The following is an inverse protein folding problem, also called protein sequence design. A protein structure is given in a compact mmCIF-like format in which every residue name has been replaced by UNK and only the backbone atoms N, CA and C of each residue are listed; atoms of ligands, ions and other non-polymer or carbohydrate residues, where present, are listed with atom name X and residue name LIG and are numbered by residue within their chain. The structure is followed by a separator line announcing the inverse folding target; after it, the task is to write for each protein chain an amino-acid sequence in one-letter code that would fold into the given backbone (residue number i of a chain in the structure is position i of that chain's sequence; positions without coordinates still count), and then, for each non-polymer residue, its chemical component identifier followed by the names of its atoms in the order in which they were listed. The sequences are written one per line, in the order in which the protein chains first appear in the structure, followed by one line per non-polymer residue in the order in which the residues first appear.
data_IF_168979868630
#
_entry.id   IF_168979868630
#
_cell.length_a   1.000
_cell.length_b   1.000
_cell.length_c   1.000
_cell.angle_alpha   90.00
_cell.angle_beta   90.00
_cell.angle_gamma   90.00
#
_symmetry.space_group_name_H-M   'P 1'
#
loop_
_entity.id
_entity.type
_entity.pdbx_description
1 polymer ?
#
# COMPACT_ATOMS: atom_id res chain seq x y z
N UNK A 1 -3.24 10.92 -17.70
CA UNK A 1 -2.26 12.17 -17.94
C UNK A 1 -1.22 12.25 -17.35
N UNK A 2 -0.69 12.48 -15.66
CA UNK A 2 -0.35 11.97 -14.92
C UNK A 2 0.85 10.96 -15.15
N UNK A 3 0.28 10.20 -15.00
CA UNK A 3 1.43 8.42 -15.27
C UNK A 3 2.34 8.65 -16.93
N UNK A 4 1.47 9.02 -17.37
CA UNK A 4 2.16 9.27 -18.80
C UNK A 4 3.26 10.17 -19.09
N UNK A 5 2.83 11.29 -18.44
CA UNK A 5 3.99 12.75 -18.07
C UNK A 5 5.13 12.44 -17.30
N UNK A 6 5.05 10.98 -16.34
CA UNK A 6 5.78 10.94 -15.29
C UNK A 6 5.68 10.99 -14.00
N UNK A 7 4.53 11.80 -13.33
CA UNK A 7 4.67 12.76 -12.10
C UNK A 7 4.08 11.70 -11.15
N UNK A 8 5.04 11.56 -10.65
CA UNK A 8 5.02 10.55 -9.14
C UNK A 8 4.86 11.41 -7.88
N UNK A 9 4.10 10.79 -6.70
CA UNK A 9 3.78 11.15 -5.24
C UNK A 9 5.30 11.49 -4.89
N UNK A 10 5.81 12.49 -4.23
CA UNK A 10 6.80 12.47 -3.72
C UNK A 10 7.30 12.78 -2.20
N UNK A 11 5.94 12.59 -1.52
CA UNK A 11 5.93 12.07 -0.26
C UNK A 11 5.83 10.72 0.07
N UNK A 12 6.06 10.03 1.24
CA UNK A 12 6.29 8.90 1.52
C UNK A 12 4.67 7.88 1.28
N UNK A 13 4.80 6.87 0.31
CA UNK A 13 3.23 5.92 0.47
C UNK A 13 3.27 5.03 1.26
N UNK A 14 2.34 4.68 1.77
CA UNK A 14 2.25 2.83 2.40
C UNK A 14 0.70 2.64 1.54
N UNK A 15 1.01 1.31 1.66
CA UNK A 15 -0.25 0.65 0.83
C UNK A 15 -0.46 -0.67 1.41
N UNK A 16 -1.46 -0.57 2.31
CA UNK A 16 -1.99 -2.09 2.88
C UNK A 16 -2.96 -2.87 2.26
N UNK A 17 -2.79 -3.78 1.13
CA UNK A 17 -4.16 -4.96 0.88
C UNK A 17 -4.29 -5.98 1.49
N UNK A 18 -5.43 -6.72 1.27
CA UNK A 18 -5.55 -8.38 1.47
C UNK A 18 -4.33 -8.68 0.39
N UNK A 19 -3.88 -10.18 0.44
CA UNK A 19 -3.10 -10.86 -0.69
C UNK A 19 -3.36 -11.28 -1.83
N UNK A 20 -3.86 -10.37 -2.52
CA UNK A 20 -4.31 -10.95 -3.67
C UNK A 20 -3.27 -11.50 -4.68
N UNK A 21 -2.22 -10.99 -4.00
CA UNK A 21 -1.15 -12.04 -5.05
C UNK A 21 -0.72 -13.46 -4.99
N UNK A 22 -0.82 -13.77 -3.53
CA UNK A 22 -1.25 -15.36 -3.54
C UNK A 22 -2.20 -15.40 -4.55
N UNK A 23 -3.70 -14.76 -4.56
CA UNK A 23 -4.86 -15.60 -4.59
C UNK A 23 -5.32 -15.18 -6.21
N UNK A 24 -4.54 -14.15 -7.18
CA UNK A 24 -4.79 -13.93 -8.39
C UNK A 24 -3.39 -13.63 -9.25
N UNK A 25 -2.39 -13.29 -8.81
CA UNK A 25 -1.20 -13.55 -9.21
C UNK A 25 -0.81 -11.51 -9.64
N UNK A 26 -1.68 -11.02 -8.43
CA UNK A 26 -1.87 -9.40 -8.60
C UNK A 26 -0.53 -8.83 -8.55
N UNK A 27 0.16 -8.03 -8.78
CA UNK A 27 1.25 -7.44 -8.59
C UNK A 27 0.92 -5.77 -7.68
N UNK A 28 0.57 -5.77 -6.57
CA UNK A 28 0.12 -4.25 -6.37
C UNK A 28 1.74 -3.18 -6.12
N UNK A 29 2.27 -4.00 -5.53
CA UNK A 29 3.84 -3.20 -5.43
C UNK A 29 4.07 -2.75 -6.73
N UNK A 30 4.12 -3.25 -7.95
CA UNK A 30 4.75 -3.08 -8.78
C UNK A 30 3.41 -1.70 -9.40
N UNK A 31 2.25 -2.39 -9.64
CA UNK A 31 1.53 -1.00 -9.84
C UNK A 31 1.69 0.20 -8.88
N UNK A 32 1.96 0.46 -7.79
CA UNK A 32 1.79 1.38 -6.74
C UNK A 32 3.49 1.77 -7.09
N UNK A 33 4.26 1.18 -6.75
CA UNK A 33 5.77 1.52 -7.79
C UNK A 33 5.72 2.46 -8.70
N UNK A 34 5.16 2.32 -9.74
CA UNK A 34 4.61 3.28 -11.07
C UNK A 34 4.38 4.73 -10.67
N UNK A 35 3.58 4.75 -9.35
CA UNK A 35 2.95 6.19 -9.18
C UNK A 35 4.38 6.78 -7.80
N UNK A 36 4.41 5.88 -7.16
CA UNK A 36 5.40 6.52 -5.79
C UNK A 36 6.66 6.50 -5.75
N UNK A 37 7.66 6.97 -5.94
CA UNK A 37 9.11 6.68 -5.62
C UNK A 37 9.37 6.33 -4.66
N UNK A 38 8.63 6.47 -2.73
CA UNK A 38 9.03 6.01 -1.77
C UNK A 38 7.95 5.32 -1.21
N UNK A 39 7.57 4.02 -1.97
CA UNK A 39 6.56 3.06 -1.49
C UNK A 39 7.02 1.57 -0.07
N UNK A 40 6.11 2.18 0.62
CA UNK A 40 6.07 0.65 1.19
C UNK A 40 5.17 0.19 1.31
N UNK A 41 4.98 -1.27 0.46
CA UNK A 41 3.93 -1.99 0.74
C UNK A 41 3.98 -3.22 1.18
N UNK A 42 2.84 -3.92 2.17
CA UNK A 42 2.36 -4.92 2.85
C UNK A 42 1.11 -5.30 2.31
N UNK A 43 1.03 -6.48 2.74
CA UNK A 43 -0.36 -7.24 2.89
C UNK A 43 -0.89 -7.68 4.32
N UNK A 44 -1.99 -7.73 4.04
CA UNK A 44 -2.88 -8.23 5.51
C UNK A 44 -3.17 -9.68 5.37
N UNK A 45 -3.72 -10.11 5.95
CA UNK A 45 -4.61 -11.01 6.08
C UNK A 45 -6.15 -11.05 6.45
N UNK A 46 -7.15 -10.28 6.10
CA UNK A 46 -8.01 -9.57 6.66
C UNK A 46 -8.16 -9.08 5.18
N UNK A 47 -9.50 -9.07 4.87
CA UNK A 47 -10.50 -8.39 3.80
C UNK A 47 -10.58 -6.78 3.81
N UNK A 48 -11.71 -6.36 2.98
CA UNK A 48 -12.03 -4.87 3.10
C UNK A 48 -11.87 -4.51 4.13
N UNK A 49 -12.08 -4.77 5.23
CA UNK A 49 -12.59 -4.09 6.35
C UNK A 49 -11.53 -4.11 7.75
N UNK A 50 -10.36 -3.67 7.13
CA UNK A 50 -8.67 -3.98 7.60
C UNK A 50 -9.00 -3.33 8.60
N UNK A 51 -8.94 -2.40 8.60
CA UNK A 51 -9.57 -1.34 9.87
C UNK A 51 -10.30 -1.83 11.17
N UNK A 52 -11.30 -2.47 10.93
CA UNK A 52 -12.21 -3.57 11.67
C UNK A 52 -11.72 -4.60 12.43
N UNK A 53 -11.22 -5.54 11.10
CA UNK A 53 -10.77 -7.29 11.42
C UNK A 53 -9.25 -7.22 12.23
N UNK A 54 -8.24 -6.02 11.71
CA UNK A 54 -7.06 -5.80 12.27
C UNK A 54 -6.93 -4.41 12.76
N UNK A 55 -7.81 -4.01 13.70
CA UNK A 55 -6.82 -2.18 14.44
C UNK A 55 -5.50 -2.44 14.67
N UNK A 56 -5.09 -3.25 15.15
CA UNK A 56 -3.42 -2.69 15.73
C UNK A 56 -2.63 -3.00 14.41
N UNK A 57 -2.60 -3.77 13.29
CA UNK A 57 -1.77 -3.70 12.36
C UNK A 57 -1.94 -2.60 12.27
N UNK A 58 -3.00 -2.16 11.26
CA UNK A 58 -3.37 -1.14 10.50
C UNK A 58 -3.22 0.52 11.53
N UNK A 59 -3.07 0.61 12.74
CA UNK A 59 -2.80 1.56 13.38
C UNK A 59 -1.37 1.61 13.35
N UNK A 60 -0.26 0.61 13.50
CA UNK A 60 0.75 0.33 13.89
C UNK A 60 1.32 0.79 12.18
N UNK A 61 0.90 0.44 11.11
CA UNK A 61 1.64 0.85 9.74
C UNK A 61 1.16 2.51 9.43
N UNK A 62 0.06 3.04 9.97
CA UNK A 62 -0.28 4.51 10.11
C UNK A 62 0.80 5.50 10.61
N UNK A 63 1.52 4.57 12.21
CA UNK A 63 2.16 5.53 12.85
C UNK A 63 3.81 5.66 12.30
N UNK A 64 4.04 3.76 11.76
CA UNK A 64 4.88 3.93 10.65
C UNK A 64 5.02 4.88 9.56
N UNK A 65 4.18 4.74 9.07
CA UNK A 65 4.05 5.90 7.83
C UNK A 65 4.27 7.12 8.48
N UNK A 66 3.73 8.20 9.61
CA UNK A 66 4.08 8.97 10.35
C UNK A 66 5.38 9.73 10.69
N UNK A 67 6.06 8.42 10.88
CA UNK A 67 7.38 8.60 11.67
C UNK A 67 9.03 8.50 10.20
N UNK A 68 8.46 8.72 9.12
CA UNK A 68 8.75 9.33 7.92
C UNK A 68 8.92 10.22 7.30
#
# INVERSE_FOLDING_TARGET
ADRARGSRLTMPVSVLQQDWGAALGYDAAALWGAWAADLRHSTVSCGHFMAEEAPGDIARALRDLLAR
#
